data_IF_018742971968
#
_entry.id   IF_018742971968
#
_cell.length_a   1.000
_cell.length_b   1.000
_cell.length_c   1.000
_cell.angle_alpha   90.00
_cell.angle_beta   90.00
_cell.angle_gamma   90.00
#
_symmetry.space_group_name_H-M   'P 1'
#
loop_
_entity.id
_entity.type
_entity.pdbx_description
1 polymer ?
#
# COMPACT_ATOMS: atom_id res chain seq x y z
N UNK A 1 39.81 39.62 53.91
CA UNK A 1 38.95 38.31 54.33
C UNK A 1 37.88 38.13 53.39
N UNK A 2 37.88 36.72 53.66
CA UNK A 2 37.44 35.50 52.81
C UNK A 2 35.42 35.57 52.90
N UNK A 3 34.94 35.14 51.54
CA UNK A 3 35.06 35.35 50.59
C UNK A 3 33.34 34.76 50.45
N UNK A 4 32.36 33.82 49.47
CA UNK A 4 31.49 34.73 48.18
C UNK A 4 30.50 34.19 48.31
N UNK A 5 29.60 34.29 46.96
CA UNK A 5 28.56 33.05 46.78
C UNK A 5 27.87 33.93 45.19
N UNK A 6 28.01 33.07 44.38
CA UNK A 6 27.05 33.10 42.85
C UNK A 6 25.60 33.06 43.39
N UNK A 7 24.56 33.36 42.15
CA UNK A 7 23.35 32.69 41.29
C UNK A 7 23.37 33.80 40.60
N UNK A 8 22.83 33.18 39.16
CA UNK A 8 22.14 33.60 37.94
C UNK A 8 20.81 34.20 37.65
N UNK A 9 21.00 35.26 36.82
CA UNK A 9 19.31 35.58 36.27
C UNK A 9 18.22 34.98 36.08
N UNK A 10 17.17 35.81 35.95
CA UNK A 10 15.80 35.28 35.26
C UNK A 10 15.22 36.09 34.50
N UNK A 11 15.30 35.69 33.01
CA UNK A 11 15.15 36.47 31.33
C UNK A 11 13.43 37.04 31.86
N UNK A 12 12.93 38.03 31.43
CA UNK A 12 11.72 38.68 31.09
C UNK A 12 10.96 38.18 29.94
N UNK A 13 9.73 37.95 30.40
CA UNK A 13 8.98 37.96 29.46
C UNK A 13 8.24 39.07 28.52
N UNK A 14 7.80 38.67 27.21
CA UNK A 14 6.49 39.81 26.61
C UNK A 14 6.90 40.03 25.23
N UNK A 15 5.53 39.63 24.60
CA UNK A 15 4.87 39.35 22.99
C UNK A 15 5.54 39.07 21.65
N UNK A 16 4.65 37.45 22.45
CA UNK A 16 4.15 36.58 21.38
C UNK A 16 2.81 36.76 20.65
N UNK A 17 2.33 37.86 19.55
CA UNK A 17 1.33 38.15 19.30
C UNK A 17 0.08 37.62 18.74
N UNK A 18 -1.23 37.96 19.27
CA UNK A 18 -2.51 37.45 18.66
C UNK A 18 -2.35 36.60 17.15
N UNK A 19 -2.00 35.55 16.84
CA UNK A 19 -2.24 34.95 15.55
C UNK A 19 -2.94 33.29 15.88
N UNK A 20 -3.65 33.20 16.89
CA UNK A 20 -4.71 32.18 16.90
C UNK A 20 -5.51 31.09 15.90
N UNK A 21 -4.82 30.70 15.23
CA UNK A 21 -5.79 30.35 13.77
C UNK A 21 -5.23 28.51 13.30
N UNK A 22 -4.15 28.28 14.27
CA UNK A 22 -4.22 26.72 14.55
C UNK A 22 -5.37 26.04 15.07
N UNK A 23 -6.31 25.52 14.19
CA UNK A 23 -6.60 24.16 14.86
C UNK A 23 -5.92 23.23 15.80
N UNK A 24 -6.14 23.06 16.98
CA UNK A 24 -4.95 22.10 17.52
C UNK A 24 -4.96 20.94 16.88
N UNK A 25 -3.67 20.20 16.38
CA UNK A 25 -3.52 18.99 15.70
C UNK A 25 -4.82 17.77 16.09
N UNK A 26 -5.06 17.60 15.14
CA UNK A 26 -5.91 16.26 15.51
C UNK A 26 -5.19 14.99 16.07
N UNK A 27 -5.38 14.54 17.53
CA UNK A 27 -4.91 13.47 17.99
C UNK A 27 -6.06 12.36 16.83
N UNK A 28 -5.59 11.98 15.80
CA UNK A 28 -6.23 10.36 15.24
C UNK A 28 -4.69 9.94 14.55
N UNK A 29 -4.72 8.67 15.02
CA UNK A 29 -3.88 7.85 14.34
C UNK A 29 -4.31 7.53 13.47
N UNK A 30 -3.31 7.46 11.92
CA UNK A 30 -3.69 7.40 10.60
C UNK A 30 -3.94 5.97 10.56
N UNK A 31 -4.92 5.60 9.61
CA UNK A 31 -5.21 4.52 9.28
C UNK A 31 -3.85 3.62 8.77
N UNK A 32 -3.82 2.32 9.98
CA UNK A 32 -2.07 1.75 9.27
C UNK A 32 -1.70 1.53 7.42
N UNK A 33 -2.95 1.50 7.06
CA UNK A 33 -2.52 1.88 5.47
C UNK A 33 -2.22 2.99 4.97
N UNK A 34 -2.03 3.95 5.59
CA UNK A 34 -1.77 5.55 5.34
C UNK A 34 -0.41 5.55 5.13
N UNK A 35 0.44 5.86 4.02
CA UNK A 35 1.68 6.01 3.26
C UNK A 35 2.34 7.36 4.57
N UNK A 36 3.60 6.95 5.12
CA UNK A 36 4.44 8.34 5.64
C UNK A 36 4.39 9.18 5.10
N UNK A 37 4.34 9.32 3.52
CA UNK A 37 4.16 10.60 2.94
C UNK A 37 3.26 11.07 2.66
N UNK A 38 2.11 10.80 3.17
CA UNK A 38 0.49 11.32 3.02
C UNK A 38 0.36 12.17 4.24
N UNK A 39 1.60 11.91 5.60
CA UNK A 39 1.41 12.93 6.64
C UNK A 39 2.50 13.59 6.04
N UNK A 40 2.69 15.22 6.39
CA UNK A 40 3.75 16.32 6.58
C UNK A 40 4.31 16.35 7.53
N UNK A 41 5.27 16.49 7.81
CA UNK A 41 6.10 16.50 9.48
C UNK A 41 5.56 17.22 10.28
N UNK A 42 6.40 16.40 11.04
CA UNK A 42 5.20 16.62 12.44
C UNK A 42 5.22 18.14 13.37
N UNK A 43 3.63 18.49 12.89
CA UNK A 43 2.93 19.31 12.98
C UNK A 43 2.93 20.45 11.60
N UNK A 44 3.17 19.73 10.71
CA UNK A 44 2.88 20.29 9.17
C UNK A 44 1.83 19.71 8.42
N UNK A 45 0.99 20.11 7.97
CA UNK A 45 -0.61 18.59 7.47
C UNK A 45 0.22 18.95 5.85
N UNK A 46 1.52 19.43 5.77
CA UNK A 46 1.41 19.53 4.08
C UNK A 46 1.02 20.45 3.32
N UNK A 47 0.60 20.22 2.08
CA UNK A 47 0.24 21.67 1.27
C UNK A 47 -1.44 21.34 1.43
N UNK A 48 -1.77 19.89 2.24
CA UNK A 48 -3.47 20.62 2.60
C UNK A 48 -4.04 20.60 4.01
N UNK A 49 -4.91 21.67 4.15
CA UNK A 49 -6.29 21.42 4.97
C UNK A 49 -6.46 19.99 6.15
N UNK A 50 -7.26 20.47 7.16
CA UNK A 50 -7.34 19.22 8.06
C UNK A 50 -8.72 18.61 7.22
N UNK A 51 -9.76 19.72 6.46
CA UNK A 51 -11.04 18.98 6.13
C UNK A 51 -10.73 18.41 5.14
N UNK A 52 -9.52 19.07 4.07
CA UNK A 52 -9.09 18.51 3.01
C UNK A 52 -8.38 16.60 2.90
N UNK A 53 -7.65 16.73 3.85
CA UNK A 53 -6.98 15.83 4.59
C UNK A 53 -7.93 14.61 4.69
N UNK A 54 -9.19 14.65 5.69
CA UNK A 54 -10.35 14.28 5.83
C UNK A 54 -11.06 13.73 4.68
N UNK A 55 -11.06 14.33 4.00
CA UNK A 55 -12.01 14.23 2.57
C UNK A 55 -11.07 13.22 1.24
N UNK A 56 -9.45 13.54 1.32
CA UNK A 56 -8.59 12.71 0.68
C UNK A 56 -8.58 11.13 1.24
N UNK A 57 -8.62 10.88 2.56
CA UNK A 57 -8.43 9.83 3.59
C UNK A 57 -10.13 8.88 2.74
N UNK A 58 -11.17 9.84 3.15
CA UNK A 58 -12.02 9.05 2.45
C UNK A 58 -12.01 8.24 1.13
N UNK A 59 -11.87 9.17 0.08
CA UNK A 59 -11.52 9.02 -1.09
C UNK A 59 -10.42 7.48 -1.35
N UNK A 60 -9.43 7.83 -0.61
CA UNK A 60 -8.32 6.82 -1.11
C UNK A 60 -8.93 5.81 -0.49
N UNK A 61 -9.70 5.32 0.73
CA UNK A 61 -10.35 4.28 1.09
C UNK A 61 -11.06 3.60 0.43
N UNK A 62 -12.30 4.22 -0.25
CA UNK A 62 -12.91 3.82 -1.35
C UNK A 62 -12.30 3.18 -2.89
N UNK A 63 -11.72 4.26 -3.22
CA UNK A 63 -10.58 3.66 -4.39
C UNK A 63 -9.94 2.48 -3.90
N UNK A 64 -9.51 2.57 -2.93
CA UNK A 64 -8.93 0.85 -2.56
C UNK A 64 -9.48 -0.20 -2.69
N UNK A 65 -10.35 0.03 -1.42
CA UNK A 65 -11.81 -1.22 -1.88
C UNK A 65 -12.44 -1.26 -3.18
N UNK A 66 -12.54 -0.46 -4.36
CA UNK A 66 -12.82 -0.47 -5.22
C UNK A 66 -11.84 -1.32 -5.97
N UNK A 67 -10.74 -1.05 -6.23
CA UNK A 67 -9.48 -1.80 -6.66
C UNK A 67 -9.31 -2.64 -6.28
N UNK A 68 -9.47 -3.34 -4.98
CA UNK A 68 -9.45 -4.50 -4.50
C UNK A 68 -10.58 -5.80 -4.74
N UNK A 69 -12.16 -5.12 -4.91
CA UNK A 69 -12.66 -5.68 -5.82
C UNK A 69 -12.77 -5.80 -6.91
N UNK A 70 -12.18 -4.88 -7.98
CA UNK A 70 -12.08 -5.30 -9.08
C UNK A 70 -11.06 -6.38 -9.22
N UNK A 71 -10.08 -6.30 -8.26
CA UNK A 71 -8.84 -7.59 -8.52
C UNK A 71 -9.52 -9.12 -8.55
N UNK A 72 -10.24 -9.09 -7.62
CA UNK A 72 -10.88 -10.01 -7.25
C UNK A 72 -12.49 -10.65 -8.58
N UNK A 73 -12.33 -10.04 -8.76
CA UNK A 73 -13.68 -9.76 -10.12
C UNK A 73 -13.28 -10.47 -11.43
N UNK A 74 -11.82 -9.75 -11.21
CA UNK A 74 -10.74 -9.89 -12.59
C UNK A 74 -9.80 -10.82 -12.38
N UNK A 75 -10.30 -12.37 -12.21
CA UNK A 75 -8.94 -12.94 -11.99
C UNK A 75 -7.92 -13.64 -13.30
N UNK A 76 -8.34 -12.60 -14.71
CA UNK A 76 -7.16 -13.13 -16.00
C UNK A 76 -6.19 -11.94 -15.64
N UNK A 77 -6.28 -10.89 -14.41
CA UNK A 77 -5.25 -10.04 -14.05
C UNK A 77 -4.19 -10.76 -13.49
N UNK A 78 -4.62 -12.09 -12.45
CA UNK A 78 -3.60 -12.42 -11.93
C UNK A 78 -3.07 -13.06 -12.47
N UNK A 79 -3.35 -14.02 -13.85
CA UNK A 79 -2.78 -14.99 -14.73
C UNK A 79 -2.33 -14.27 -15.94
N UNK A 80 -2.74 -13.04 -16.38
CA UNK A 80 -1.47 -11.89 -16.70
C UNK A 80 -0.22 -11.30 -16.44
N UNK A 81 -0.06 -11.06 -14.63
CA UNK A 81 0.57 -11.30 -14.16
C UNK A 81 1.77 -12.00 -14.03
N UNK A 82 1.25 -13.12 -13.68
CA UNK A 82 1.50 -14.93 -13.41
C UNK A 82 2.50 -15.10 -14.80
N UNK A 83 1.71 -14.43 -15.85
CA UNK A 83 3.00 -15.72 -17.28
C UNK A 83 3.61 -14.55 -17.35
N UNK A 84 3.18 -13.37 -17.34
CA UNK A 84 4.81 -13.01 -17.54
C UNK A 84 5.98 -12.74 -16.60
N UNK A 85 5.44 -12.99 -15.66
CA UNK A 85 6.51 -13.24 -14.36
C UNK A 85 7.53 -14.15 -14.65
N UNK A 86 6.49 -15.30 -15.00
CA UNK A 86 7.30 -16.67 -15.76
C UNK A 86 8.04 -16.01 -16.65
N UNK A 87 7.25 -15.60 -17.96
CA UNK A 87 7.99 -15.53 -19.04
C UNK A 87 9.53 -14.73 -18.84
N UNK A 88 9.71 -13.38 -18.15
CA UNK A 88 10.48 -12.83 -17.86
C UNK A 88 11.90 -13.33 -17.69
N UNK A 89 11.04 -14.06 -16.55
CA UNK A 89 12.23 -14.81 -15.42
C UNK A 89 13.06 -15.80 -16.11
N UNK A 90 12.23 -16.66 -17.04
CA UNK A 90 12.97 -17.41 -17.75
C UNK A 90 13.87 -17.11 -19.02
N UNK A 91 13.30 -16.04 -19.86
CA UNK A 91 13.90 -15.60 -20.98
C UNK A 91 15.02 -14.55 -20.15
N UNK A 92 14.85 -13.91 -19.46
CA UNK A 92 16.02 -12.64 -18.58
C UNK A 92 16.19 -12.10 -19.68
N UNK A 93 15.47 -11.41 -20.53
CA UNK A 93 15.57 -10.23 -21.93
C UNK A 93 16.75 -9.53 -21.34
N UNK A 94 17.76 -8.80 -22.57
CA UNK A 94 18.74 -7.87 -22.13
C UNK A 94 18.06 -6.44 -21.93
N UNK A 95 16.65 -5.98 -22.29
CA UNK A 95 15.51 -5.02 -22.05
C UNK A 95 14.69 -5.48 -21.42
N UNK A 96 14.17 -5.47 -20.37
CA UNK A 96 12.70 -6.10 -19.70
C UNK A 96 11.67 -5.24 -19.56
N UNK A 97 11.95 -3.37 -20.64
CA UNK A 97 10.80 -2.74 -21.05
C UNK A 97 10.35 -2.97 -22.36
N UNK A 98 11.29 -3.37 -23.44
CA UNK A 98 10.64 -3.72 -24.88
C UNK A 98 9.94 -4.64 -24.46
N UNK A 99 10.53 -5.84 -23.96
CA UNK A 99 9.92 -7.38 -23.69
C UNK A 99 8.48 -7.19 -22.84
N UNK A 100 8.15 -6.59 -21.90
CA UNK A 100 7.20 -5.75 -21.52
C UNK A 100 6.25 -5.27 -22.62
N UNK A 101 6.83 -4.48 -23.61
CA UNK A 101 5.79 -4.12 -24.57
C UNK A 101 5.35 -4.76 -25.57
N UNK A 102 6.22 -5.91 -25.95
CA UNK A 102 6.08 -7.07 -26.63
C UNK A 102 4.72 -8.01 -26.36
N UNK A 103 5.15 -8.48 -25.05
CA UNK A 103 4.19 -8.86 -24.11
C UNK A 103 2.77 -9.27 -23.83
N UNK A 104 2.75 -7.63 -23.91
CA UNK A 104 1.17 -7.20 -23.51
C UNK A 104 1.02 -6.48 -24.78
N UNK A 105 1.62 -6.32 -26.12
CA UNK A 105 1.03 -5.53 -26.80
C UNK A 105 0.44 -7.06 -28.38
N UNK A 106 0.60 -8.32 -28.07
CA UNK A 106 0.79 -9.51 -28.48
C UNK A 106 -0.82 -9.97 -28.90
N UNK A 107 -1.12 -9.97 -30.32
CA UNK A 107 -2.66 -10.07 -30.47
C UNK A 107 -2.91 -11.23 -29.56
N UNK A 108 -1.89 -12.36 -29.86
CA UNK A 108 -2.56 -13.67 -28.83
C UNK A 108 -2.42 -13.69 -27.35
N UNK A 109 -2.29 -12.41 -26.91
CA UNK A 109 -2.06 -12.46 -25.41
C UNK A 109 -2.99 -13.47 -24.58
N UNK A 110 -4.71 -12.66 -24.59
CA UNK A 110 -5.66 -13.45 -24.32
C UNK A 110 -6.05 -15.06 -24.19
N UNK A 111 -5.58 -15.34 -25.46
CA UNK A 111 -5.09 -17.26 -26.00
C UNK A 111 -4.39 -17.57 -25.11
N UNK A 112 -3.01 -17.61 -24.43
CA UNK A 112 -2.21 -17.42 -23.98
C UNK A 112 -2.39 -17.52 -22.58
N UNK A 113 -3.17 -16.57 -21.68
CA UNK A 113 -3.36 -16.23 -20.75
C UNK A 113 -4.78 -17.27 -20.42
N UNK A 114 -5.93 -17.73 -21.23
CA UNK A 114 -6.61 -18.86 -20.88
C UNK A 114 -5.98 -19.90 -20.95
N UNK A 115 -4.71 -20.28 -21.27
CA UNK A 115 -3.88 -21.48 -21.72
C UNK A 115 -3.67 -21.84 -19.96
N UNK A 116 -2.65 -20.84 -19.83
CA UNK A 116 -2.24 -20.43 -18.15
C UNK A 116 -3.30 -20.41 -17.35
N UNK A 117 -4.27 -19.96 -17.46
CA UNK A 117 -5.50 -20.51 -16.53
C UNK A 117 -5.59 -21.70 -16.02
N UNK A 118 -6.16 -22.33 -17.20
CA UNK A 118 -6.54 -23.58 -17.61
C UNK A 118 -4.91 -24.52 -16.68
N UNK A 119 -4.23 -24.41 -17.17
CA UNK A 119 -2.99 -25.27 -16.79
C UNK A 119 -2.46 -24.87 -15.10
N UNK A 120 -3.54 -23.53 -14.62
CA UNK A 120 -3.10 -23.31 -12.96
C UNK A 120 -4.51 -24.21 -12.21
N UNK A 121 -5.58 -24.03 -12.91
CA UNK A 121 -7.00 -24.32 -12.36
C UNK A 121 -6.70 -25.78 -12.56
N UNK A 122 -6.06 -26.39 -13.39
CA UNK A 122 -5.57 -28.17 -12.83
C UNK A 122 -5.05 -28.57 -11.90
N UNK A 123 -3.77 -27.95 -11.92
CA UNK A 123 -3.08 -27.76 -11.22
C UNK A 123 -2.97 -28.45 -9.34
N UNK A 124 -3.83 -27.13 -9.27
CA UNK A 124 -4.45 -26.55 -8.17
C UNK A 124 -5.92 -27.40 -7.47
N UNK A 125 -6.42 -28.03 -8.43
CA UNK A 125 -7.92 -28.83 -8.45
C UNK A 125 -6.89 -29.95 -7.98
N UNK A 126 -6.05 -30.71 -8.43
CA UNK A 126 -5.30 -31.54 -7.79
C UNK A 126 -4.31 -31.38 -6.12
N UNK A 127 -4.23 -30.47 -6.37
CA UNK A 127 -3.14 -30.34 -4.93
C UNK A 127 -4.72 -29.56 -3.80
N UNK A 128 -6.21 -29.60 -4.36
CA UNK A 128 -7.01 -29.37 -3.40
C UNK A 128 -7.72 -31.13 -3.35
N UNK A 129 -7.73 -32.03 -4.28
CA UNK A 129 -7.81 -32.99 -4.08
C UNK A 129 -6.96 -34.27 -3.20
N UNK A 130 -5.80 -33.53 -3.57
CA UNK A 130 -4.85 -34.83 -2.69
C UNK A 130 -5.28 -33.85 -1.13
N UNK A 131 -5.22 -32.59 -0.50
CA UNK A 131 -5.67 -32.52 0.69
C UNK A 131 -6.84 -33.19 1.52
N UNK A 132 -7.96 -33.27 0.72
CA UNK A 132 -9.44 -33.75 0.76
C UNK A 132 -8.69 -35.32 0.68
N UNK A 133 -8.15 -35.77 0.17
CA UNK A 133 -7.49 -37.55 0.28
C UNK A 133 -6.95 -37.71 1.72
N UNK A 134 -6.22 -36.92 1.95
CA UNK A 134 -5.08 -36.89 2.62
C UNK A 134 -5.82 -36.68 4.38
N UNK A 135 -7.21 -36.27 3.94
CA UNK A 135 -7.96 -35.88 5.75
C UNK A 135 -7.61 -34.88 6.46
N UNK A 136 -6.89 -34.11 5.55
CA UNK A 136 -6.37 -32.91 6.64
C UNK A 136 -7.21 -32.02 6.69
N UNK A 137 -8.59 -32.47 7.78
CA UNK A 137 -9.36 -32.11 7.81
C UNK A 137 -8.75 -30.34 8.97
N UNK A 138 -8.82 -29.89 8.33
CA UNK A 138 -8.37 -28.63 9.08
C UNK A 138 -9.47 -28.02 10.39
N UNK A 139 -8.53 -28.26 11.40
CA UNK A 139 -8.72 -28.26 12.71
C UNK A 139 -9.17 -26.25 12.46
N UNK A 140 -10.44 -26.11 12.30
CA UNK A 140 -10.86 -24.33 12.01
C UNK A 140 -10.90 -23.72 13.46
N UNK A 141 -9.55 -23.50 14.16
CA UNK A 141 -9.32 -22.75 15.22
C UNK A 141 -9.80 -21.55 14.68
N UNK A 142 -10.87 -21.12 15.35
CA UNK A 142 -11.91 -19.55 15.94
C UNK A 142 -11.25 -18.42 15.39
#
# INVERSE_FOLDING_TARGET
>A
MIPPYTTEAPGNSTLKVMFGLGSAPPKHDPPASMEPYDLGRDGDLGALSNAQQGATNKLKTQTRLSNEQYLRQHPEVKYMVTAFLRDILTKQPENAREHFADFFTNPDLLKNIKTVEKEYSEMYHDDGVIRSLAREDLDSEV
#
